data_IF_616014818969
#
_entry.id   IF_616014818969
#
_cell.length_a   1.000
_cell.length_b   1.000
_cell.length_c   1.000
_cell.angle_alpha   90.00
_cell.angle_beta   90.00
_cell.angle_gamma   90.00
#
_symmetry.space_group_name_H-M   'P 1'
#
loop_
_entity.id
_entity.type
_entity.pdbx_description
1 polymer ?
#
# COMPACT_ATOMS: atom_id res chain seq x y z
N UNK A 1 2.68 -24.26 -5.79
CA UNK A 1 1.19 -23.41 -5.83
C UNK A 1 0.24 -24.58 -6.21
N UNK A 2 0.34 -25.38 -6.84
CA UNK A 2 -0.84 -26.61 -7.15
C UNK A 2 -0.67 -27.66 -6.39
N UNK A 3 0.13 -28.21 -6.09
CA UNK A 3 0.48 -29.00 -5.29
C UNK A 3 -0.21 -28.43 -3.33
N UNK A 4 -0.07 -27.00 -3.03
CA UNK A 4 -0.57 -26.73 -1.90
C UNK A 4 -2.25 -26.82 -2.09
N UNK A 5 -2.33 -26.05 -3.07
CA UNK A 5 -4.19 -26.00 -3.25
C UNK A 5 -5.12 -27.24 -3.29
N UNK A 6 -4.33 -28.62 -3.86
CA UNK A 6 -4.75 -29.63 -3.84
C UNK A 6 -4.48 -30.21 -2.23
N UNK A 7 -3.71 -29.91 -1.87
CA UNK A 7 -3.66 -30.46 -0.21
C UNK A 7 -4.69 -29.82 0.81
N UNK A 8 -5.09 -28.42 0.28
CA UNK A 8 -5.82 -28.05 0.91
C UNK A 8 -7.34 -27.92 0.96
N UNK A 9 -7.64 -28.45 -0.50
CA UNK A 9 -9.00 -29.58 -1.04
C UNK A 9 -9.36 -30.69 -0.21
N UNK A 10 -7.84 -31.06 0.16
CA UNK A 10 -8.09 -32.73 0.47
C UNK A 10 -8.39 -32.29 2.65
N UNK A 11 -7.76 -31.33 3.16
CA UNK A 11 -7.84 -30.79 4.28
C UNK A 11 -9.46 -30.52 4.68
N UNK A 12 -9.83 -29.78 3.83
CA UNK A 12 -10.96 -29.30 3.64
C UNK A 12 -11.92 -30.30 3.65
N UNK A 13 -11.95 -31.27 2.58
CA UNK A 13 -12.77 -32.28 2.43
C UNK A 13 -12.87 -33.34 4.28
N UNK A 14 -11.62 -33.59 4.45
CA UNK A 14 -11.58 -34.01 6.03
C UNK A 14 -12.21 -33.55 7.02
N UNK A 15 -12.06 -32.18 7.24
CA UNK A 15 -12.50 -31.43 8.30
C UNK A 15 -13.77 -31.46 7.78
N UNK A 16 -14.74 -31.25 6.63
CA UNK A 16 -16.47 -31.24 6.45
C UNK A 16 -16.52 -32.87 7.14
N UNK A 17 -15.97 -33.57 6.84
CA UNK A 17 -16.10 -35.07 7.09
C UNK A 17 -16.51 -35.29 7.93
N UNK A 18 -15.35 -35.02 8.91
CA UNK A 18 -15.06 -34.97 10.74
C UNK A 18 -16.68 -34.13 11.58
N UNK A 19 -16.16 -32.71 10.61
CA UNK A 19 -17.86 -32.20 11.10
C UNK A 19 -19.22 -32.69 10.77
N UNK A 20 -19.43 -33.31 9.88
CA UNK A 20 -21.00 -33.91 9.52
C UNK A 20 -21.11 -35.45 9.92
N UNK A 21 -19.50 -35.80 11.16
CA UNK A 21 -19.82 -37.15 11.87
C UNK A 21 -19.35 -37.02 13.28
N UNK A 22 -19.69 -35.50 13.54
CA UNK A 22 -19.40 -34.90 14.83
C UNK A 22 -18.24 -35.47 15.65
N UNK A 23 -17.02 -35.87 14.66
CA UNK A 23 -15.90 -36.22 15.14
C UNK A 23 -15.01 -35.05 15.56
N UNK A 24 -15.24 -34.55 17.00
CA UNK A 24 -14.97 -33.00 17.51
C UNK A 24 -13.10 -33.23 17.99
N UNK A 25 -13.25 -34.33 18.41
CA UNK A 25 -11.85 -34.69 19.10
C UNK A 25 -10.49 -34.95 17.90
N UNK A 26 -11.04 -35.71 16.76
CA UNK A 26 -10.03 -35.96 15.54
C UNK A 26 -10.43 -34.54 14.85
N UNK A 27 -10.92 -33.61 14.87
CA UNK A 27 -10.91 -32.46 13.72
C UNK A 27 -10.38 -31.27 14.62
N UNK A 28 -10.10 -31.40 16.32
CA UNK A 28 -9.00 -30.83 16.95
C UNK A 28 -7.76 -31.29 16.80
N UNK A 29 -7.35 -32.33 16.77
CA UNK A 29 -6.03 -33.38 16.72
C UNK A 29 -5.29 -32.64 15.50
N UNK A 30 -6.54 -32.55 14.18
CA UNK A 30 -6.05 -32.27 13.06
C UNK A 30 -5.75 -30.86 12.96
N UNK A 31 -6.23 -30.05 13.61
CA UNK A 31 -6.32 -28.44 13.71
C UNK A 31 -4.70 -27.82 14.45
N UNK A 32 -4.15 -28.66 15.60
CA UNK A 32 -3.18 -28.49 16.65
C UNK A 32 -2.51 -28.29 15.84
N UNK A 33 -1.85 -29.10 14.80
CA UNK A 33 -0.50 -29.06 14.08
C UNK A 33 -0.50 -28.01 13.21
N UNK A 34 -1.05 -27.17 12.79
CA UNK A 34 -1.33 -26.14 12.13
C UNK A 34 -1.09 -24.72 12.12
N UNK A 35 -0.38 -23.88 11.57
CA UNK A 35 -0.41 -22.85 11.89
C UNK A 35 -1.23 -21.84 11.54
N UNK A 36 -1.36 -20.74 12.79
CA UNK A 36 -2.26 -19.62 12.57
C UNK A 36 -3.00 -19.45 11.11
N UNK A 37 -1.88 -19.01 10.13
CA UNK A 37 -2.85 -18.41 9.07
C UNK A 37 -3.36 -19.86 8.23
N UNK A 38 -2.85 -21.05 7.82
CA UNK A 38 -3.55 -21.83 7.56
C UNK A 38 -4.81 -22.16 7.92
N UNK A 39 -4.92 -22.07 9.30
CA UNK A 39 -6.28 -22.25 9.89
C UNK A 39 -7.70 -21.32 9.53
N UNK A 40 -6.70 -20.03 9.63
CA UNK A 40 -7.32 -18.51 9.31
C UNK A 40 -8.09 -19.10 7.73
N UNK A 41 -6.72 -19.51 6.88
CA UNK A 41 -7.83 -19.35 5.33
C UNK A 41 -8.50 -20.90 5.26
N UNK A 42 -7.94 -21.91 6.01
CA UNK A 42 -9.85 -23.12 5.65
C UNK A 42 -10.46 -22.25 6.59
N UNK A 43 -10.47 -21.40 7.22
CA UNK A 43 -12.03 -20.63 7.82
C UNK A 43 -12.94 -19.86 7.17
N UNK A 44 -12.36 -19.15 5.71
CA UNK A 44 -12.96 -18.58 4.83
C UNK A 44 -13.64 -19.63 4.19
N UNK A 45 -13.44 -20.93 4.41
CA UNK A 45 -14.56 -21.59 3.42
C UNK A 45 -15.28 -22.76 4.18
N UNK A 46 -15.18 -22.33 5.50
CA UNK A 46 -16.29 -23.14 6.41
C UNK A 46 -17.50 -22.02 6.74
N UNK A 47 -17.99 -21.09 5.98
CA UNK A 47 -19.04 -20.50 6.09
C UNK A 47 -19.91 -20.97 7.70
N UNK A 48 -20.55 -20.71 8.32
CA UNK A 48 -21.76 -21.03 8.94
C UNK A 48 -20.83 -21.73 10.25
N UNK A 49 -19.88 -22.63 10.18
CA UNK A 49 -19.13 -23.32 10.95
C UNK A 49 -18.22 -23.33 11.40
N UNK A 50 -17.90 -21.79 11.24
CA UNK A 50 -16.06 -21.24 12.11
C UNK A 50 -16.42 -21.15 13.12
N UNK A 51 -17.63 -20.63 13.91
CA UNK A 51 -17.56 -20.62 15.32
C UNK A 51 -17.87 -21.88 16.53
N UNK A 52 -17.94 -22.61 15.63
CA UNK A 52 -17.89 -24.10 16.30
C UNK A 52 -16.80 -25.04 15.94
N UNK A 53 -15.63 -24.84 14.84
CA UNK A 53 -14.50 -25.01 14.98
C UNK A 53 -13.68 -24.20 15.91
N UNK A 54 -13.70 -23.03 15.77
CA UNK A 54 -12.81 -22.40 16.88
C UNK A 54 -12.84 -22.66 18.15
N UNK A 55 -14.04 -22.49 18.06
CA UNK A 55 -13.82 -23.12 19.82
C UNK A 55 -13.48 -24.71 20.38
N UNK A 56 -12.77 -25.17 19.13
CA UNK A 56 -11.91 -26.55 19.51
C UNK A 56 -10.09 -26.19 19.17
N UNK A 57 -10.02 -24.93 19.29
CA UNK A 57 -8.85 -24.34 19.41
C UNK A 57 -8.14 -23.97 20.73
N UNK A 58 -6.97 -24.68 21.05
CA UNK A 58 -6.50 -24.04 22.65
C UNK A 58 -6.57 -22.41 22.38
N UNK A 59 -6.30 -22.08 23.82
CA UNK A 59 -6.86 -20.14 23.52
C UNK A 59 -5.97 -19.25 22.93
N UNK A 60 -4.25 -19.68 23.48
CA UNK A 60 -3.05 -19.09 22.64
C UNK A 60 -3.35 -19.61 20.75
N UNK A 61 -3.31 -20.56 20.60
CA UNK A 61 -3.94 -20.40 18.69
C UNK A 61 -5.23 -20.00 18.44
N UNK A 62 -5.90 -19.66 19.28
CA UNK A 62 -7.50 -19.10 19.15
C UNK A 62 -7.15 -17.91 18.48
N UNK A 63 -6.11 -17.11 19.73
CA UNK A 63 -6.08 -15.83 19.34
C UNK A 63 -5.16 -15.57 18.41
N UNK A 64 -4.29 -16.11 18.11
CA UNK A 64 -3.50 -16.23 16.39
C UNK A 64 -4.14 -16.29 15.31
N UNK A 65 -5.12 -16.95 15.38
CA UNK A 65 -6.13 -17.71 14.42
C UNK A 65 -7.27 -16.43 14.71
N UNK A 66 -7.59 -15.73 15.46
CA UNK A 66 -8.67 -14.68 15.39
C UNK A 66 -7.51 -13.58 14.37
N UNK A 67 -6.82 -13.15 14.44
CA UNK A 67 -5.63 -11.74 14.14
C UNK A 67 -5.98 -11.94 12.81
N UNK A 68 -5.66 -13.01 12.61
CA UNK A 68 -5.29 -13.53 10.57
C UNK A 68 -6.72 -13.55 10.08
N UNK A 69 -7.84 -13.48 10.83
CA UNK A 69 -8.87 -13.50 9.73
C UNK A 69 -9.64 -11.93 9.77
N UNK A 70 -10.20 -11.69 8.51
CA UNK A 70 -10.92 -10.83 7.92
C UNK A 70 -12.13 -10.47 8.69
N UNK A 71 -12.24 -8.97 8.78
CA UNK A 71 -13.06 -8.26 9.60
C UNK A 71 -14.47 -8.93 9.46
N UNK A 72 -14.80 -9.18 8.66
CA UNK A 72 -16.03 -9.45 8.55
C UNK A 72 -16.41 -10.97 9.75
N UNK A 73 -15.14 -11.66 9.33
CA UNK A 73 -15.32 -13.06 10.26
C UNK A 73 -15.01 -12.99 11.27
N UNK A 74 -14.31 -12.06 11.77
CA UNK A 74 -13.91 -11.58 12.79
C UNK A 74 -15.40 -11.07 13.63
N UNK A 75 -16.27 -10.39 12.75
CA UNK A 75 -17.51 -9.39 13.31
C UNK A 75 -18.36 -10.86 13.90
N UNK A 76 -18.80 -11.78 13.03
CA UNK A 76 -19.78 -13.45 13.25
C UNK A 76 -18.88 -13.82 14.34
N UNK A 77 -17.37 -14.07 14.76
CA UNK A 77 -17.18 -14.01 15.89
C UNK A 77 -17.37 -13.89 16.63
N UNK A 78 -17.00 -12.54 17.39
CA UNK A 78 -17.34 -11.64 18.29
C UNK A 78 -19.17 -11.32 18.48
N UNK A 79 -20.17 -11.57 17.45
CA UNK A 79 -21.21 -11.69 17.93
C UNK A 79 -21.91 -13.00 18.34
N UNK A 80 -20.96 -14.17 17.92
CA UNK A 80 -21.15 -15.45 18.32
C UNK A 80 -20.82 -15.94 19.92
N UNK A 81 -19.69 -14.96 20.70
CA UNK A 81 -18.99 -15.47 21.73
C UNK A 81 -19.90 -15.05 22.65
N UNK A 82 -20.26 -15.54 23.97
CA UNK A 82 -20.29 -15.12 25.01
C UNK A 82 -19.27 -14.22 25.92
N UNK A 83 -19.78 -13.35 26.70
CA UNK A 83 -19.14 -12.03 27.25
C UNK A 83 -17.44 -13.04 27.67
N UNK A 84 -17.92 -13.98 28.40
CA UNK A 84 -16.85 -14.96 28.72
C UNK A 84 -15.52 -15.01 27.96
N UNK A 85 -16.02 -15.88 26.63
CA UNK A 85 -14.79 -16.16 25.60
C UNK A 85 -14.59 -15.11 25.08
N UNK A 86 -15.33 -14.03 24.86
CA UNK A 86 -14.98 -12.69 24.21
C UNK A 86 -13.53 -12.13 25.06
N UNK A 87 -13.95 -12.13 26.21
CA UNK A 87 -12.85 -11.55 27.24
C UNK A 87 -11.29 -12.54 27.14
N UNK A 88 -11.84 -14.29 26.93
CA UNK A 88 -10.74 -14.75 27.27
C UNK A 88 -9.95 -14.67 25.68
N UNK A 89 -10.54 -14.31 24.62
CA UNK A 89 -9.85 -14.03 23.28
C UNK A 89 -8.78 -12.70 23.29
N UNK A 90 -9.38 -11.94 24.16
CA UNK A 90 -8.82 -10.74 24.03
C UNK A 90 -7.87 -10.25 24.94
N UNK A 91 -7.94 -10.84 26.27
CA UNK A 91 -6.87 -11.48 27.01
C UNK A 91 -5.42 -12.38 26.62
N UNK A 92 -5.61 -12.43 25.34
CA UNK A 92 -4.46 -13.66 24.74
C UNK A 92 -4.07 -12.44 23.57
N UNK A 93 -4.84 -11.36 23.31
CA UNK A 93 -4.24 -10.68 21.77
C UNK A 93 -3.06 -9.61 22.47
N UNK A 94 -2.70 -8.73 21.67
CA UNK A 94 -1.22 -8.02 21.65
C UNK A 94 -2.29 -6.85 21.79
N UNK A 95 -1.51 -6.06 21.86
CA UNK A 95 -2.38 -4.47 22.31
C UNK A 95 -2.25 -3.45 20.68
N UNK A 96 -1.95 -3.97 19.84
CA UNK A 96 -2.00 -3.44 18.28
C UNK A 96 -3.16 -4.04 17.50
N UNK A 97 -2.73 -5.33 17.59
CA UNK A 97 -4.10 -6.13 17.14
C UNK A 97 -5.47 -6.27 17.90
N UNK A 98 -5.40 -5.52 19.03
CA UNK A 98 -6.69 -5.10 19.91
C UNK A 98 -7.39 -3.75 19.49
N UNK A 99 -6.00 -2.69 18.81
CA UNK A 99 -6.89 -1.82 18.30
C UNK A 99 -7.40 -1.80 17.06
N UNK A 100 -6.44 -2.41 16.05
CA UNK A 100 -6.86 -2.80 14.70
C UNK A 100 -8.00 -3.18 14.48
N UNK A 101 -8.44 -4.45 15.22
CA UNK A 101 -9.58 -5.05 15.54
C UNK A 101 -10.85 -3.69 16.20
N UNK A 102 -10.28 -2.68 16.89
CA UNK A 102 -11.50 -2.15 17.19
C UNK A 102 -11.95 -0.99 16.18
N UNK A 103 -10.80 -0.77 15.68
CA UNK A 103 -11.05 0.23 14.49
C UNK A 103 -11.79 -0.35 13.15
N UNK A 104 -11.37 -1.09 12.84
CA UNK A 104 -12.22 -1.64 11.87
C UNK A 104 -13.85 -1.91 11.90
N UNK A 105 -13.95 -2.56 13.44
CA UNK A 105 -15.22 -2.96 13.89
C UNK A 105 -16.29 -1.84 13.60
N UNK A 106 -17.63 -2.15 13.43
CA UNK A 106 -18.85 -1.21 13.40
C UNK A 106 -18.97 -0.58 15.21
N UNK A 107 -19.20 0.14 15.22
CA UNK A 107 -19.04 1.00 16.13
C UNK A 107 -19.47 0.47 17.66
N UNK A 108 -20.74 -0.60 17.45
CA UNK A 108 -21.72 -1.29 18.11
C UNK A 108 -20.69 -2.60 18.82
N UNK A 109 -20.19 -3.06 17.76
CA UNK A 109 -19.35 -4.31 18.22
C UNK A 109 -17.75 -3.58 19.33
N UNK A 110 -17.22 -2.35 18.26
CA UNK A 110 -16.26 -1.99 19.29
C UNK A 110 -16.31 -1.17 20.54
N UNK A 111 -17.52 -0.64 21.24
CA UNK A 111 -18.05 -0.68 22.40
C UNK A 111 -18.11 -1.83 22.82
N UNK A 112 -18.63 -3.05 22.35
CA UNK A 112 -18.35 -4.32 23.03
C UNK A 112 -17.13 -4.83 23.78
N UNK A 113 -16.29 -4.89 22.61
CA UNK A 113 -15.04 -5.45 22.67
C UNK A 113 -14.56 -4.22 24.00
N UNK A 114 -14.30 -3.08 23.79
CA UNK A 114 -13.43 -2.31 24.40
C UNK A 114 -14.62 -2.51 25.96
N UNK A 115 -15.90 -3.11 26.07
CA UNK A 115 -16.69 -3.21 28.15
C UNK A 115 -15.75 -4.02 28.27
N UNK A 116 -15.76 -5.55 27.59
CA UNK A 116 -15.34 -6.21 28.39
C UNK A 116 -13.71 -6.81 28.19
N UNK A 117 -12.77 -5.72 27.59
CA UNK A 117 -11.07 -5.40 27.55
C UNK A 117 -10.93 -5.37 29.31
N UNK A 118 -9.90 -6.02 29.62
CA UNK A 118 -9.61 -5.55 30.65
C UNK A 118 -9.15 -3.87 30.88
N UNK A 119 -9.45 -3.61 32.27
CA UNK A 119 -9.27 -1.71 32.05
C UNK A 119 -8.23 -1.23 32.24
N UNK A 120 -6.88 -2.40 32.12
CA UNK A 120 -5.38 -1.10 31.81
C UNK A 120 -5.35 -1.22 29.97
N UNK A 121 -5.93 -2.86 29.84
CA UNK A 121 -6.04 -2.44 28.05
C UNK A 121 -6.46 -1.68 27.39
N UNK A 122 -7.75 -1.70 28.01
CA UNK A 122 -8.83 -0.56 27.03
C UNK A 122 -8.62 0.57 27.29
N UNK A 123 -7.88 0.99 28.43
CA UNK A 123 -7.00 2.58 28.35
C UNK A 123 -5.72 2.36 27.76
N UNK A 124 -5.34 1.91 27.34
CA UNK A 124 -3.83 1.59 26.41
C UNK A 124 -4.51 1.59 24.66
N UNK A 125 -5.14 0.78 24.40
CA UNK A 125 -6.46 0.83 23.41
C UNK A 125 -7.18 2.37 23.03
N UNK A 126 -7.45 3.22 24.39
CA UNK A 126 -8.48 4.24 23.75
C UNK A 126 -7.26 5.19 24.27
N UNK A 127 -6.00 4.88 23.97
CA UNK A 127 -4.30 5.91 24.29
C UNK A 127 -4.16 6.07 22.93
N UNK A 128 -4.04 4.65 22.21
CA UNK A 128 -3.94 3.99 20.73
C UNK A 128 -4.63 5.27 19.65
N UNK A 129 -6.05 4.71 19.92
CA UNK A 129 -7.61 5.50 19.25
C UNK A 129 -7.50 7.21 19.22
N UNK A 130 -6.39 7.75 19.70
CA UNK A 130 -6.19 8.90 19.45
C UNK A 130 -5.32 9.94 18.37
N UNK A 131 -4.53 8.96 18.08
CA UNK A 131 -3.77 9.32 17.70
C UNK A 131 -4.31 9.59 16.06
N UNK A 132 -3.91 10.09 14.82
CA UNK A 132 -4.54 9.99 13.29
C UNK A 132 -3.99 8.86 12.86
N UNK A 133 -5.05 8.18 11.76
CA UNK A 133 -4.80 7.47 11.39
C UNK A 133 -3.72 7.48 10.30
N UNK A 134 -2.97 6.42 9.69
CA UNK A 134 -1.31 6.20 9.09
C UNK A 134 -0.26 7.36 9.49
N UNK A 135 -0.40 7.14 10.88
CA UNK A 135 0.60 7.40 11.64
C UNK A 135 1.57 6.26 12.70
N UNK A 136 2.71 6.94 12.61
CA UNK A 136 3.58 5.70 13.47
C UNK A 136 2.88 5.24 14.97
N UNK A 137 2.28 6.57 15.58
CA UNK A 137 1.37 6.33 17.08
C UNK A 137 0.02 5.34 16.65
N UNK A 138 -0.59 5.21 15.24
CA UNK A 138 -1.73 4.78 15.13
C UNK A 138 -1.15 2.85 15.28
N UNK A 139 -0.13 2.63 14.65
CA UNK A 139 0.53 1.43 14.69
C UNK A 139 1.33 0.88 15.39
N UNK A 140 1.46 1.32 16.29
CA UNK A 140 2.70 1.10 17.58
C UNK A 140 1.87 0.38 18.76
N UNK A 141 2.87 -0.87 19.08
CA UNK A 141 2.36 -1.32 20.79
C UNK A 141 2.98 -0.49 21.57
N UNK A 142 2.60 -0.60 22.88
CA UNK A 142 3.58 -0.41 23.75
C UNK A 142 4.18 -1.36 24.42
N UNK A 143 3.69 -2.77 24.35
CA UNK A 143 4.01 -4.35 24.85
C UNK A 143 6.16 -4.80 24.53
N UNK A 144 6.85 -3.56 24.55
CA UNK A 144 8.33 -3.28 24.58
C UNK A 144 8.99 -3.74 25.97
N UNK A 145 9.87 -4.03 25.94
CA UNK A 145 11.53 -4.66 27.06
C UNK A 145 12.01 -3.28 27.41
N UNK A 146 11.84 -2.57 28.54
CA UNK A 146 12.33 -1.36 28.62
C UNK A 146 13.55 -2.01 30.09
N UNK A 147 15.17 -1.27 30.02
CA UNK A 147 15.57 -1.53 30.87
C UNK A 147 16.23 0.13 31.46
N UNK A 148 17.36 -0.25 32.07
CA UNK A 148 18.32 1.00 33.06
C UNK A 148 19.25 0.93 32.60
N UNK A 149 19.73 1.76 32.69
CA UNK A 149 21.22 1.79 32.47
C UNK A 149 22.24 1.66 33.56
N UNK A 150 21.87 1.80 34.59
CA UNK A 150 22.29 1.29 35.88
C UNK A 150 22.33 -0.34 36.24
N UNK A 151 21.33 -1.16 35.71
CA UNK A 151 21.21 -1.92 35.55
C UNK A 151 22.34 -3.31 35.36
N UNK A 152 22.57 -4.46 35.82
CA UNK A 152 23.58 -5.38 35.42
C UNK A 152 23.00 -6.45 34.12
N UNK A 153 23.68 -6.96 33.66
CA UNK A 153 23.37 -8.08 32.86
C UNK A 153 22.17 -8.93 33.19
N UNK A 154 22.97 -9.54 34.59
CA UNK A 154 21.84 -10.51 35.29
C UNK A 154 20.39 -9.87 35.75
N UNK A 155 20.26 -8.40 36.00
CA UNK A 155 19.73 -8.16 36.58
C UNK A 155 18.41 -7.64 34.58
N UNK A 156 18.99 -7.44 34.46
CA UNK A 156 18.69 -7.32 32.83
C UNK A 156 18.08 -8.61 32.51
N UNK A 157 18.47 -9.43 32.35
CA UNK A 157 18.25 -11.01 32.33
C UNK A 157 16.96 -11.72 33.30
N UNK A 158 16.87 -10.99 34.47
CA UNK A 158 16.12 -11.46 35.19
C UNK A 158 14.67 -10.46 34.98
N UNK A 159 15.08 -9.81 34.66
CA UNK A 159 13.21 -8.64 33.96
C UNK A 159 13.24 -9.28 32.75
N UNK A 160 13.77 -9.71 32.07
CA UNK A 160 13.13 -9.70 30.49
C UNK A 160 12.30 -11.07 30.71
N UNK A 161 13.15 -12.31 31.27
CA UNK A 161 12.34 -13.62 32.08
C UNK A 161 10.98 -13.63 32.57
N UNK A 162 10.69 -12.47 33.33
CA UNK A 162 9.90 -11.98 33.89
C UNK A 162 8.36 -10.90 33.42
N UNK A 163 9.11 -10.35 32.52
CA UNK A 163 8.04 -9.30 32.02
C UNK A 163 7.98 -9.96 30.02
N UNK A 164 8.77 -10.35 29.57
CA UNK A 164 8.88 -10.65 28.63
C UNK A 164 7.67 -11.57 27.83
N UNK A 165 7.48 -12.56 28.11
CA UNK A 165 6.26 -13.74 28.34
C UNK A 165 4.68 -12.43 27.59
N UNK A 166 4.75 -11.00 28.11
CA UNK A 166 3.71 -10.65 27.93
C UNK A 166 4.22 -9.21 27.23
N UNK A 167 5.15 -9.46 26.55
CA UNK A 167 5.50 -8.29 25.52
C UNK A 167 5.96 -9.18 24.15
N UNK A 168 5.41 -8.02 22.73
CA UNK A 168 5.42 -8.37 21.45
C UNK A 168 6.72 -9.34 20.92
N UNK A 169 8.06 -8.52 21.59
CA UNK A 169 9.23 -9.31 21.42
C UNK A 169 10.19 -8.22 22.25
N UNK A 170 11.14 -9.81 22.74
CA UNK A 170 12.38 -9.53 23.42
C UNK A 170 13.55 -9.00 22.47
N UNK A 171 13.37 -9.24 21.58
CA UNK A 171 15.20 -9.20 20.43
C UNK A 171 15.48 -8.05 20.28
N UNK A 172 14.93 -7.07 20.86
CA UNK A 172 15.70 -5.79 20.98
C UNK A 172 15.04 -4.82 22.52
N UNK A 173 15.80 -4.69 23.40
CA UNK A 173 15.38 -4.14 24.36
C UNK A 173 16.16 -2.89 24.86
N UNK A 174 14.89 -2.28 25.25
CA UNK A 174 14.93 -0.11 24.89
C UNK A 174 16.01 0.02 26.44
N UNK A 175 17.19 1.15 26.45
CA UNK A 175 17.30 1.57 27.68
C UNK A 175 16.37 3.18 28.16
N UNK A 176 16.03 3.34 28.80
CA UNK A 176 15.38 4.21 29.53
C UNK A 176 15.74 4.88 30.57
N UNK A 177 15.34 6.43 30.61
CA UNK A 177 15.98 6.88 32.01
C UNK A 177 14.24 7.08 32.79
N UNK A 178 14.54 7.59 34.31
CA UNK A 178 13.62 7.26 35.27
C UNK A 178 12.50 8.43 34.38
N UNK A 179 13.19 9.55 33.49
CA UNK A 179 11.44 10.27 33.03
C UNK A 179 11.15 9.57 31.24
N UNK A 180 11.41 8.37 31.55
CA UNK A 180 11.40 7.31 29.96
C UNK A 180 11.81 8.18 28.67
N UNK A 181 13.07 9.04 28.58
CA UNK A 181 14.24 9.43 28.17
C UNK A 181 14.42 8.30 26.80
N UNK A 182 14.60 8.22 25.88
CA UNK A 182 15.09 6.70 25.34
C UNK A 182 16.76 7.14 25.14
N UNK A 183 17.48 6.16 25.53
CA UNK A 183 18.91 6.71 25.73
C UNK A 183 19.66 5.43 25.48
N UNK A 184 18.83 4.21 24.85
CA UNK A 184 20.12 3.27 24.24
C UNK A 184 19.05 2.10 23.95
N UNK A 185 20.05 0.99 23.25
CA UNK A 185 18.91 -0.24 23.32
C UNK A 185 20.45 -1.43 22.93
N UNK A 186 19.55 -2.85 23.81
CA UNK A 186 20.51 -3.61 23.58
C UNK A 186 19.50 -4.78 22.54
N UNK A 187 20.15 -5.51 21.72
CA UNK A 187 20.37 -6.85 21.33
C UNK A 187 19.47 -7.96 22.39
N UNK A 188 19.07 -9.06 22.45
CA UNK A 188 18.86 -9.67 23.29
C UNK A 188 20.16 -10.57 22.82
N UNK A 189 20.74 -10.70 22.09
CA UNK A 189 21.85 -11.55 21.64
C UNK A 189 23.29 -10.82 22.31
N UNK A 190 23.27 -9.49 22.36
CA UNK A 190 24.40 -8.69 23.46
C UNK A 190 24.40 -9.29 24.86
N UNK A 191 23.41 -8.77 24.93
CA UNK A 191 22.65 -9.27 26.60
C UNK A 191 23.34 -10.82 27.14
N UNK A 192 22.80 -11.61 26.44
CA UNK A 192 23.23 -13.39 26.45
C UNK A 192 24.84 -13.15 26.27
N UNK A 193 25.50 -12.92 25.63
CA UNK A 193 27.00 -12.87 25.12
C UNK A 193 28.00 -11.66 26.01
N UNK A 194 27.05 -11.24 26.61
CA UNK A 194 27.93 -9.87 28.11
C UNK A 194 28.09 -10.53 29.26
N UNK A 195 29.08 -10.15 29.72
CA UNK A 195 29.36 -10.72 31.29
C UNK A 195 28.04 -10.44 32.37
N UNK A 196 27.62 -11.55 33.17
CA UNK A 196 26.63 -10.93 34.13
C UNK A 196 26.39 -9.53 35.02
N UNK A 197 27.65 -9.67 35.18
CA UNK A 197 28.34 -8.58 35.87
C UNK A 197 28.30 -7.05 35.38
N UNK A 198 28.35 -7.03 33.60
CA UNK A 198 28.78 -5.85 32.91
C UNK A 198 27.53 -5.00 33.26
N UNK A 199 27.37 -3.31 33.26
CA UNK A 199 26.32 -2.90 33.32
C UNK A 199 25.62 -2.33 32.11
N UNK A 200 24.37 -2.31 31.57
CA UNK A 200 23.88 -2.49 30.48
C UNK A 200 23.78 -1.05 30.03
N UNK A 201 24.30 0.59 30.91
CA UNK A 201 24.67 1.61 30.00
C UNK A 201 26.19 1.62 29.48
N UNK A 202 27.27 0.41 29.96
CA UNK A 202 28.35 0.47 29.02
C UNK A 202 28.23 -0.13 27.92
N UNK A 203 26.83 -1.36 27.93
CA UNK A 203 27.16 -1.73 26.65
C UNK A 203 25.83 -1.83 25.31
N UNK A 204 24.96 -0.92 25.92
CA UNK A 204 24.02 -0.08 25.09
C UNK A 204 24.87 0.48 24.05
N UNK A 205 24.01 0.38 22.99
CA UNK A 205 23.81 1.52 21.52
C UNK A 205 23.62 2.38 22.16
N UNK A 206 23.74 3.77 21.74
CA UNK A 206 23.29 4.55 21.77
C UNK A 206 23.06 5.59 20.60
N UNK A 207 23.68 5.10 19.34
CA UNK A 207 22.91 6.01 18.03
C UNK A 207 21.27 4.69 17.71
N UNK A 208 20.23 5.17 18.73
CA UNK A 208 19.52 4.75 18.49
C UNK A 208 18.70 5.96 17.16
N UNK A 209 18.44 5.36 16.11
CA UNK A 209 16.96 5.79 15.32
C UNK A 209 16.09 5.23 15.97
N UNK A 210 14.85 5.80 16.12
CA UNK A 210 13.90 6.02 16.43
C UNK A 210 12.66 7.24 15.52
N UNK A 211 11.37 6.90 15.31
CA UNK A 211 10.29 7.83 15.01
C UNK A 211 9.56 8.55 15.80
N UNK A 212 8.92 9.29 15.38
CA UNK A 212 7.97 10.19 16.25
C UNK A 212 6.24 10.01 16.24
N UNK A 213 5.67 9.49 17.21
CA UNK A 213 4.25 9.34 17.23
C UNK A 213 3.51 9.96 15.79
N UNK A 214 3.86 11.10 15.20
CA UNK A 214 3.12 11.49 14.19
C UNK A 214 3.68 11.66 13.14
N UNK A 215 4.64 10.60 12.90
CA UNK A 215 5.43 10.69 11.89
C UNK A 215 4.59 9.34 10.65
N UNK A 216 4.60 9.59 9.56
CA UNK A 216 3.97 8.57 8.27
C UNK A 216 4.39 7.12 8.69
N UNK A 217 3.25 6.35 8.63
CA UNK A 217 3.42 5.01 8.65
C UNK A 217 4.47 4.54 8.24
N UNK A 218 3.95 5.24 6.50
CA UNK A 218 5.27 4.56 5.04
C UNK A 218 6.73 5.27 5.13
N UNK A 219 6.97 5.84 5.70
CA UNK A 219 8.42 6.20 6.74
C UNK A 219 8.86 5.56 7.64
N UNK A 220 7.93 5.16 8.32
CA UNK A 220 8.22 4.29 9.38
C UNK A 220 8.59 3.20 9.08
N UNK A 221 8.11 2.36 8.40
CA UNK A 221 7.76 0.79 7.43
C UNK A 221 8.98 0.95 6.51
N UNK A 222 9.34 1.78 5.72
CA UNK A 222 10.86 2.12 4.86
C UNK A 222 11.72 2.40 5.78
N UNK A 223 11.73 3.11 7.05
CA UNK A 223 12.76 3.25 7.45
C UNK A 223 12.83 1.86 8.60
N UNK A 224 12.15 0.72 9.01
CA UNK A 224 12.77 -0.91 9.23
C UNK A 224 12.97 -1.43 7.94
N UNK A 225 12.84 -1.08 6.64
CA UNK A 225 13.35 -1.84 5.72
C UNK A 225 14.27 -1.33 5.57
N UNK A 226 14.75 -0.51 5.45
CA UNK A 226 16.29 0.32 5.08
C UNK A 226 17.17 -0.01 6.28
N UNK A 227 16.77 -0.10 7.32
CA UNK A 227 18.05 -0.84 8.51
C UNK A 227 17.89 -2.27 8.79
N UNK A 228 16.96 -2.62 8.23
CA UNK A 228 17.18 -4.34 8.71
C UNK A 228 16.59 -4.51 9.83
N UNK A 229 15.85 -3.70 10.29
CA UNK A 229 14.96 -3.75 11.76
C UNK A 229 14.18 -4.66 12.41
N UNK A 230 13.91 -5.39 13.27
CA UNK A 230 13.23 -6.02 13.57
C UNK A 230 11.89 -5.39 14.81
N UNK A 231 12.13 -4.10 15.18
CA UNK A 231 11.20 -2.82 15.67
C UNK A 231 11.97 -2.28 15.82
N UNK A 232 11.24 -0.95 16.03
CA UNK A 232 11.75 0.65 15.36
C UNK A 232 10.90 1.40 17.13
N UNK A 233 11.74 1.79 18.02
CA UNK A 233 11.19 3.17 18.55
C UNK A 233 10.46 3.94 18.05
N UNK A 234 9.23 4.14 18.96
CA UNK A 234 8.28 5.65 19.15
C UNK A 234 8.72 6.37 19.73
N UNK A 235 8.91 7.78 19.68
CA UNK A 235 8.91 8.32 21.05
C UNK A 235 8.24 9.69 20.55
N UNK A 236 8.15 10.46 22.04
CA UNK A 236 6.91 11.32 21.88
C UNK A 236 7.97 12.82 21.28
N UNK A 237 7.23 13.75 21.75
CA UNK A 237 7.90 15.43 21.16
C UNK A 237 9.21 15.18 22.15
N UNK A 238 9.72 15.15 23.11
CA UNK A 238 9.92 15.21 24.57
C UNK A 238 11.06 13.74 24.31
N UNK A 239 10.88 12.70 23.25
CA UNK A 239 12.36 12.26 23.42
C UNK A 239 12.05 10.62 24.30
N UNK A 240 10.67 10.46 24.56
CA UNK A 240 10.14 9.50 25.65
C UNK A 240 9.84 8.79 24.79
N UNK A 241 10.28 6.84 25.42
CA UNK A 241 9.82 6.12 24.50
C UNK A 241 8.04 5.58 25.05
N UNK A 242 7.35 5.79 23.72
CA UNK A 242 5.71 5.31 23.53
C UNK A 242 5.60 4.13 23.40
N UNK A 243 6.19 3.56 22.14
CA UNK A 243 6.00 2.07 21.96
C UNK A 243 6.64 1.69 20.97
N UNK A 244 6.42 0.61 20.13
CA UNK A 244 7.53 0.45 18.94
C UNK A 244 6.75 -0.16 17.83
N UNK A 245 7.18 -0.24 16.88
CA UNK A 245 7.17 -1.09 15.36
C UNK A 245 7.36 -1.58 15.26
N UNK A 246 6.96 -3.11 14.86
CA UNK A 246 7.68 -3.99 14.69
C UNK A 246 7.86 -4.21 13.40
N UNK A 247 8.33 -5.51 12.60
CA UNK A 247 9.10 -5.80 11.10
C UNK A 247 7.46 -6.31 10.35
N UNK A 248 6.71 -7.25 11.14
CA UNK A 248 5.54 -7.73 10.57
C UNK A 248 4.62 -6.25 10.33
N UNK A 249 4.45 -5.49 11.65
CA UNK A 249 3.34 -4.53 11.06
C UNK A 249 3.36 -3.84 9.70
N UNK A 250 5.03 -3.24 9.95
CA UNK A 250 5.49 -2.44 8.66
C UNK A 250 5.54 -3.29 7.62
N UNK A 251 5.72 -4.30 7.25
CA UNK A 251 5.39 -5.16 6.22
C UNK A 251 3.94 -4.98 5.80
N UNK A 252 3.15 -5.30 6.51
CA UNK A 252 1.61 -5.07 6.42
C UNK A 252 1.32 -3.55 5.64
N UNK A 253 2.01 -2.94 6.27
CA UNK A 253 1.53 -1.14 6.35
C UNK A 253 2.44 -1.10 4.49
N UNK A 254 3.50 -1.72 4.27
CA UNK A 254 3.82 -1.61 3.04
C UNK A 254 3.36 -2.02 1.84
N UNK A 255 2.41 -3.35 2.33
CA UNK A 255 1.80 -4.12 1.53
C UNK A 255 0.29 -2.76 1.15
N UNK A 256 -0.18 -2.64 1.92
CA UNK A 256 -1.42 -1.67 2.22
C UNK A 256 -1.29 -0.40 1.71
N UNK A 257 0.17 0.29 1.20
CA UNK A 257 0.43 1.36 0.97
C UNK A 257 0.54 0.93 -0.58
N UNK A 258 1.63 0.01 -1.33
CA UNK A 258 1.51 0.08 -2.41
C UNK A 258 0.38 -0.39 -3.10
N UNK A 259 -0.41 -1.02 -2.58
CA UNK A 259 -1.84 -1.48 -3.11
C UNK A 259 -2.94 -0.07 -3.10
N UNK A 260 -2.87 1.01 -1.84
CA UNK A 260 -3.25 2.09 -2.02
C UNK A 260 -2.76 2.99 -3.48
N UNK A 261 -1.42 3.18 -4.00
CA UNK A 261 -1.09 3.25 -4.77
C UNK A 261 -1.21 3.04 -6.21
N UNK A 262 -1.63 2.05 -6.02
CA UNK A 262 -2.01 0.91 -7.58
C UNK A 262 -3.48 1.49 -7.86
N UNK A 263 -4.32 1.84 -6.35
CA UNK A 263 -5.75 2.08 -6.58
C UNK A 263 -5.82 3.68 -6.89
N UNK A 264 -4.69 4.69 -6.39
CA UNK A 264 -5.04 5.83 -6.76
C UNK A 264 -4.64 5.96 -7.89
N UNK A 265 -3.33 5.16 -8.58
CA UNK A 265 -2.92 5.55 -9.81
C UNK A 265 -3.59 5.14 -10.99
N UNK A 266 -4.67 4.31 -11.13
CA UNK A 266 -6.30 3.88 -11.47
C UNK A 266 -7.21 4.89 -11.63
N UNK A 267 -7.22 5.47 -10.88
CA UNK A 267 -8.43 6.97 -10.41
C UNK A 267 -9.24 5.70 -9.54
N UNK A 268 -9.14 4.84 -8.66
CA UNK A 268 -9.94 4.48 -7.77
C UNK A 268 -9.47 4.56 -6.28
N UNK A 269 -10.66 5.05 -5.01
CA UNK A 269 -10.88 5.45 -4.19
C UNK A 269 -10.22 4.10 -3.17
N UNK A 270 -9.27 4.38 -2.22
CA UNK A 270 -8.76 3.31 -2.02
C UNK A 270 -9.99 2.66 -0.98
N UNK A 271 -9.96 0.89 -0.47
CA UNK A 271 -10.82 0.54 0.23
C UNK A 271 -9.88 -0.86 0.55
N UNK A 272 -10.35 -1.03 2.27
CA UNK A 272 -9.66 -1.81 2.67
C UNK A 272 -10.11 -3.46 2.62
N UNK A 273 -11.31 -3.98 1.62
CA UNK A 273 -11.58 -5.15 1.51
C UNK A 273 -11.28 -5.96 1.18
N UNK A 274 -11.34 -7.31 0.75
CA UNK A 274 -10.70 -8.26 -0.28
C UNK A 274 -11.80 -7.73 -1.67
N UNK A 275 -11.44 -8.01 -2.36
CA UNK A 275 -11.81 -7.65 -4.08
C UNK A 275 -13.24 -8.39 -4.39
N UNK A 276 -13.22 -9.82 -3.79
CA UNK A 276 -14.37 -10.50 -3.92
C UNK A 276 -15.25 -10.54 -2.82
N UNK A 277 -14.91 -9.55 -1.65
CA UNK A 277 -15.90 -9.11 -0.75
C UNK A 277 -16.64 -8.38 -0.95
N UNK A 278 -15.76 -7.29 -1.51
CA UNK A 278 -16.61 -5.64 -1.40
C UNK A 278 -17.86 -5.27 -2.48
N UNK A 279 -18.88 -4.91 -1.90
CA UNK A 279 -19.82 -4.66 -2.52
C UNK A 279 -19.98 -4.43 -3.63
N UNK A 280 -20.73 -4.54 -4.33
CA UNK A 280 -21.02 -3.43 -5.87
C UNK A 280 -21.37 -2.42 -5.75
N UNK A 281 -22.10 -1.76 -5.11
CA UNK A 281 -22.35 -0.27 -4.23
C UNK A 281 -21.33 0.36 -4.05
N UNK A 282 -20.43 -0.11 -3.37
CA UNK A 282 -19.18 0.24 -2.47
C UNK A 282 -18.18 0.43 -4.21
N UNK A 283 -18.18 -0.76 -4.68
CA UNK A 283 -16.77 -0.30 -5.87
C UNK A 283 -17.35 0.81 -6.90
N UNK A 284 -18.99 1.06 -6.90
CA UNK A 284 -19.07 1.70 -7.52
C UNK A 284 -19.37 3.09 -7.31
N UNK A 285 -19.02 3.40 -5.91
CA UNK A 285 -18.94 4.52 -4.87
C UNK A 285 -17.40 4.99 -5.29
N UNK A 286 -16.21 3.91 -5.05
CA UNK A 286 -14.80 3.68 -5.18
C UNK A 286 -14.76 4.50 -7.07
N UNK A 287 -15.56 4.03 -7.75
CA UNK A 287 -14.64 4.44 -9.00
C UNK A 287 -15.47 6.01 -9.51
N UNK A 288 -17.03 5.79 -9.43
CA UNK A 288 -17.89 6.82 -10.14
C UNK A 288 -17.17 8.22 -10.04
N UNK A 289 -16.72 8.77 -8.87
CA UNK A 289 -16.46 9.97 -9.24
C UNK A 289 -15.03 10.34 -10.11
N UNK A 290 -14.33 9.49 -9.88
CA UNK A 290 -13.21 9.64 -10.43
C UNK A 290 -13.67 9.62 -12.26
N UNK A 291 -14.25 8.77 -12.71
CA UNK A 291 -14.80 8.98 -13.76
C UNK A 291 -15.91 9.69 -14.16
N UNK A 292 -16.85 10.45 -13.41
CA UNK A 292 -17.13 11.56 -13.76
C UNK A 292 -16.82 12.61 -14.02
N UNK A 293 -15.56 13.35 -13.35
CA UNK A 293 -14.63 13.99 -13.26
C UNK A 293 -14.02 13.80 -14.80
N UNK A 294 -13.30 12.68 -15.05
CA UNK A 294 -12.83 12.77 -16.32
C UNK A 294 -13.74 13.23 -17.45
N UNK A 295 -14.75 12.04 -17.25
CA UNK A 295 -15.29 12.71 -18.27
C UNK A 295 -15.75 14.33 -18.57
N UNK A 296 -16.20 15.12 -17.34
CA UNK A 296 -16.09 16.10 -17.36
C UNK A 296 -14.93 17.37 -17.85
N UNK A 297 -14.02 16.60 -18.15
CA UNK A 297 -12.38 17.08 -18.29
C UNK A 297 -12.11 17.15 -20.18
N UNK A 298 -12.91 15.78 -19.97
CA UNK A 298 -12.46 15.11 -21.94
C UNK A 298 -13.72 16.77 -22.68
N UNK A 299 -14.52 17.52 -22.17
CA UNK A 299 -14.85 18.70 -22.54
C UNK A 299 -14.00 19.43 -23.04
N UNK A 300 -13.13 19.46 -22.16
CA UNK A 300 -11.66 20.44 -23.45
C UNK A 300 -10.88 20.16 -24.74
N UNK A 301 -11.15 18.50 -24.47
CA UNK A 301 -10.54 18.01 -26.23
C UNK A 301 -11.67 18.21 -26.86
N UNK A 302 -12.89 18.08 -26.49
CA UNK A 302 -14.11 18.55 -27.63
C UNK A 302 -14.39 19.93 -27.97
N UNK A 303 -13.79 20.57 -26.79
CA UNK A 303 -13.28 22.20 -27.69
C UNK A 303 -12.51 22.48 -28.27
N UNK A 304 -11.42 22.04 -28.54
CA UNK A 304 -10.18 22.06 -29.03
C UNK A 304 -10.74 21.31 -30.71
N UNK A 305 -10.95 20.10 -30.75
CA UNK A 305 -11.77 19.66 -31.80
C UNK A 305 -12.49 20.49 -32.78
N UNK A 306 -13.46 21.28 -31.75
CA UNK A 306 -14.56 21.79 -32.78
C UNK A 306 -13.77 23.16 -33.14
N UNK A 307 -12.81 23.78 -32.27
CA UNK A 307 -12.25 24.97 -32.81
C UNK A 307 -11.57 25.15 -33.77
N UNK A 308 -10.61 23.79 -34.32
CA UNK A 308 -10.40 22.94 -35.55
C UNK A 308 -11.05 22.28 -36.31
N UNK A 309 -13.02 22.67 -36.69
CA UNK A 309 -13.31 21.63 -37.24
C UNK A 309 -12.51 21.98 -38.88
N UNK A 310 -12.46 23.20 -39.21
CA UNK A 310 -12.44 23.50 -40.73
C UNK A 310 -10.99 22.80 -41.42
N UNK A 311 -9.89 22.76 -40.09
CA UNK A 311 -8.60 22.04 -40.89
C UNK A 311 -9.05 20.21 -40.86
N UNK A 312 -10.42 20.03 -40.09
CA UNK A 312 -10.41 18.59 -40.15
C UNK A 312 -11.06 18.58 -41.54
N UNK A 313 -12.26 19.29 -41.58
CA UNK A 313 -12.92 19.31 -42.87
C UNK A 313 -12.54 19.40 -44.43
N UNK A 314 -10.72 20.38 -44.31
CA UNK A 314 -9.64 20.57 -45.29
C UNK A 314 -9.30 18.57 -45.62
N UNK A 315 -8.61 18.48 -44.80
CA UNK A 315 -8.08 16.72 -45.00
C UNK A 315 -8.69 16.35 -43.66
N UNK A 316 -9.86 15.63 -44.40
CA UNK A 316 -10.60 14.48 -43.65
C UNK A 316 -9.89 13.12 -43.00
N UNK A 317 -8.55 12.90 -43.69
CA UNK A 317 -7.63 11.87 -42.96
C UNK A 317 -6.70 12.22 -41.72
N UNK A 318 -6.89 13.16 -41.21
CA UNK A 318 -6.38 13.67 -40.18
C UNK A 318 -6.83 13.32 -38.66
N UNK A 319 -8.18 13.02 -39.15
CA UNK A 319 -9.20 12.77 -38.26
C UNK A 319 -9.05 11.42 -37.50
N UNK A 320 -8.69 10.05 -38.91
CA UNK A 320 -8.22 8.84 -38.17
C UNK A 320 -6.80 8.32 -37.36
N UNK A 321 -6.33 9.66 -37.53
CA UNK A 321 -4.58 9.66 -36.88
C UNK A 321 -4.95 9.97 -35.37
N UNK A 322 -6.15 10.73 -34.80
CA UNK A 322 -6.37 11.23 -33.82
C UNK A 322 -6.18 10.43 -32.43
N UNK A 323 -6.89 9.28 -32.60
CA UNK A 323 -6.82 7.75 -31.68
C UNK A 323 -5.73 7.43 -31.53
N UNK A 324 -4.53 7.62 -32.35
CA UNK A 324 -3.19 6.83 -32.23
C UNK A 324 -2.38 7.79 -31.36
N UNK A 325 -2.70 9.14 -32.05
CA UNK A 325 -1.91 10.03 -31.35
C UNK A 325 -1.88 9.99 -29.92
N UNK A 326 -3.03 10.57 -29.01
CA UNK A 326 -3.62 10.51 -28.41
C UNK A 326 -3.56 9.38 -27.57
N UNK A 327 -3.95 8.26 -27.58
CA UNK A 327 -3.27 6.97 -27.02
C UNK A 327 -1.72 6.80 -26.82
N UNK A 328 -1.32 7.21 -27.73
CA UNK A 328 0.62 6.66 -27.77
C UNK A 328 0.86 7.62 -26.68
N UNK A 329 0.71 9.35 -26.73
CA UNK A 329 0.69 10.17 -25.56
C UNK A 329 0.40 9.94 -24.59
N UNK A 330 -0.95 9.43 -24.32
CA UNK A 330 -1.47 9.02 -22.70
C UNK A 330 -0.19 7.55 -22.33
N UNK A 331 0.02 7.29 -22.74
CA UNK A 331 0.49 5.88 -22.97
C UNK A 331 2.29 6.60 -22.81
N UNK A 332 2.79 7.52 -23.36
CA UNK A 332 4.09 7.85 -22.70
C UNK A 332 3.92 8.88 -21.50
N UNK A 333 2.90 8.92 -21.29
CA UNK A 333 2.54 9.75 -20.00
C UNK A 333 2.87 9.25 -18.65
N UNK A 334 1.69 8.04 -18.87
CA UNK A 334 1.60 7.60 -17.33
C UNK A 334 3.03 6.22 -17.51
N UNK A 335 3.21 6.12 -18.39
CA UNK A 335 5.11 4.99 -18.02
C UNK A 335 5.84 6.00 -17.15
N UNK A 336 5.94 7.43 -17.76
CA UNK A 336 6.88 8.24 -16.94
C UNK A 336 6.60 8.65 -15.85
N UNK A 337 5.20 8.73 -15.57
CA UNK A 337 4.78 9.16 -14.35
C UNK A 337 4.70 7.61 -12.85
N UNK A 338 4.67 7.01 -13.97
CA UNK A 338 4.16 5.34 -12.83
C UNK A 338 6.04 5.55 -12.13
N UNK A 339 6.67 5.55 -13.45
CA UNK A 339 8.20 5.07 -12.84
C UNK A 339 8.60 6.40 -11.54
N UNK A 340 8.12 7.37 -12.05
CA UNK A 340 8.70 8.89 -11.38
C UNK A 340 8.11 8.53 -9.67
N UNK A 341 6.58 8.16 -9.50
CA UNK A 341 5.61 8.18 -8.53
C UNK A 341 7.04 6.75 -7.73
N UNK A 342 6.75 5.45 -8.52
CA UNK A 342 7.76 4.65 -7.44
C UNK A 342 9.18 5.08 -7.13
N UNK A 343 9.85 5.94 -7.87
CA UNK A 343 11.15 6.62 -7.47
C UNK A 343 10.88 7.22 -6.12
N UNK A 344 9.14 8.09 -6.03
CA UNK A 344 9.11 9.27 -5.30
C UNK A 344 9.22 8.15 -3.56
N UNK A 345 8.35 7.04 -4.13
CA UNK A 345 7.95 6.48 -2.93
C UNK A 345 8.94 5.29 -2.09
N UNK A 346 10.05 5.18 -3.11
CA UNK A 346 10.64 4.73 -2.46
C UNK A 346 12.21 5.50 -1.96
N UNK A 347 11.89 6.85 -2.04
CA UNK A 347 12.87 8.19 -1.62
C UNK A 347 13.97 7.64 -2.68
N UNK A 348 14.01 7.79 -3.84
CA UNK A 348 15.05 7.60 -4.67
C UNK A 348 15.08 8.74 -5.42
N UNK A 349 13.96 9.64 -5.64
CA UNK A 349 13.84 10.90 -6.37
C UNK A 349 13.11 11.68 -5.26
N UNK A 350 13.51 13.40 -5.18
CA UNK A 350 12.96 14.45 -4.46
C UNK A 350 12.85 15.36 -5.29
N UNK A 351 12.27 16.57 -4.99
CA UNK A 351 12.05 17.54 -5.40
C UNK A 351 13.42 18.10 -5.76
N UNK A 352 14.40 18.29 -5.42
CA UNK A 352 15.83 18.68 -5.58
C UNK A 352 16.05 17.91 -7.27
N UNK A 353 16.20 16.75 -7.33
CA UNK A 353 16.35 16.51 -8.49
C UNK A 353 15.03 16.36 -9.49
N UNK A 354 14.04 17.04 -9.48
CA UNK A 354 13.29 17.03 -10.67
C UNK A 354 14.33 17.50 -12.30
N UNK A 355 14.73 18.91 -12.18
CA UNK A 355 15.67 19.29 -13.37
C UNK A 355 16.39 18.08 -13.80
N UNK A 356 17.03 17.28 -13.10
CA UNK A 356 17.94 15.80 -13.26
C UNK A 356 16.50 15.16 -14.13
N UNK A 357 15.58 14.93 -13.58
CA UNK A 357 14.66 13.64 -13.93
C UNK A 357 13.52 14.46 -15.01
N UNK A 358 13.87 15.61 -15.09
CA UNK A 358 12.82 16.17 -16.52
C UNK A 358 14.30 15.61 -17.93
N UNK A 359 15.45 15.83 -17.29
CA UNK A 359 16.52 16.19 -18.38
C UNK A 359 16.91 14.37 -18.65
N UNK A 360 16.66 13.50 -17.67
CA UNK A 360 16.47 12.19 -18.19
C UNK A 360 15.34 11.74 -19.13
N UNK A 361 14.26 11.94 -18.78
CA UNK A 361 12.72 11.85 -19.49
C UNK A 361 12.98 12.57 -21.31
N UNK A 362 13.63 13.52 -21.44
CA UNK A 362 13.35 14.30 -22.31
C UNK A 362 15.10 13.75 -23.71
N UNK A 363 15.58 13.06 -22.70
CA UNK A 363 16.39 12.08 -23.83
C UNK A 363 15.45 10.93 -23.99
N UNK A 364 15.25 10.07 -23.48
CA UNK A 364 14.25 8.79 -23.62
C UNK A 364 12.69 9.01 -24.37
N UNK A 365 12.43 10.59 -24.39
CA UNK A 365 11.16 11.05 -25.45
C UNK A 365 12.04 11.22 -26.36
N UNK A 366 12.84 11.88 -26.51
CA UNK A 366 13.54 11.85 -28.15
C UNK A 366 13.38 10.67 -28.81
N UNK A 367 14.22 9.55 -28.11
CA UNK A 367 14.92 8.49 -28.71
C UNK A 367 12.77 7.45 -28.98
N UNK A 368 12.23 7.20 -28.03
CA UNK A 368 11.27 6.91 -27.76
C UNK A 368 10.18 7.79 -28.86
N UNK A 369 10.33 9.08 -29.07
CA UNK A 369 9.58 9.30 -30.51
C UNK A 369 10.31 9.39 -31.51
N UNK A 370 11.14 9.15 -31.85
CA UNK A 370 11.91 9.09 -33.16
C UNK A 370 11.51 7.69 -33.49
N UNK A 371 11.84 6.66 -32.44
CA UNK A 371 11.43 5.55 -33.21
C UNK A 371 10.44 5.11 -33.69
N UNK A 372 9.71 5.78 -32.63
CA UNK A 372 7.45 5.63 -33.02
C UNK A 372 7.29 6.11 -34.26
N UNK A 373 7.89 7.67 -34.17
CA UNK A 373 7.61 8.16 -35.51
C UNK A 373 8.15 7.23 -37.04
N UNK A 374 9.50 6.93 -36.94
CA UNK A 374 9.64 5.63 -37.64
C UNK A 374 9.01 4.62 -38.15
N UNK A 375 8.86 4.13 -37.11
CA UNK A 375 7.59 3.17 -36.93
C UNK A 375 6.90 3.31 -37.87
N UNK A 376 5.84 4.15 -37.36
CA UNK A 376 4.65 4.31 -37.50
C UNK A 376 4.84 5.46 -39.23
N UNK A 377 6.07 6.05 -39.65
CA UNK A 377 6.01 6.32 -41.25
C UNK A 377 5.87 5.19 -41.89
N UNK A 378 6.61 3.78 -41.82
CA UNK A 378 6.81 2.49 -42.34
C UNK A 378 5.33 2.26 -42.17
N UNK A 379 4.52 1.98 -41.25
CA UNK A 379 3.23 1.64 -41.05
C UNK A 379 2.34 2.54 -42.41
N UNK A 380 2.31 3.66 -42.22
CA UNK A 380 1.35 4.24 -43.08
C UNK A 380 2.38 4.38 -44.44
N UNK A 381 3.25 3.96 -44.87
CA UNK A 381 3.74 3.82 -46.34
C UNK A 381 3.63 2.26 -46.98
N UNK A 382 3.53 1.47 -45.89
CA UNK A 382 3.22 0.06 -46.36
C UNK A 382 1.66 -0.16 -45.93
N UNK A 383 1.19 -0.14 -44.95
CA UNK A 383 -0.21 -0.50 -44.71
C UNK A 383 -1.37 0.99 -45.35
N UNK A 384 -1.46 1.93 -45.36
CA UNK A 384 -2.07 2.92 -45.45
C UNK A 384 -2.22 2.89 -46.61
N UNK A 385 -0.48 3.18 -47.48
CA UNK A 385 -0.52 3.69 -48.67
C UNK A 385 -0.85 2.39 -49.79
N UNK A 386 0.01 1.50 -49.41
CA UNK A 386 0.21 0.40 -50.47
C UNK A 386 -0.56 -0.77 -50.39
N UNK A 387 -0.93 -1.54 -49.01
CA UNK A 387 -1.75 -2.54 -49.02
C UNK A 387 -3.19 -1.81 -48.72
N UNK A 388 -3.57 -0.81 -48.22
CA UNK A 388 -4.82 -0.63 -47.91
C UNK A 388 -5.28 0.49 -48.85
N UNK A 389 -4.32 0.56 -50.15
CA UNK A 389 -4.55 1.77 -51.34
C UNK A 389 -4.77 3.07 -51.14
N UNK A 390 -4.70 3.98 -49.60
CA UNK A 390 -5.75 4.78 -49.50
C UNK A 390 -4.93 6.03 -50.15
N UNK A 391 -5.87 6.86 -51.53
CA UNK A 391 -5.15 7.88 -52.18
C UNK A 391 -4.92 8.94 -51.15
N UNK A 392 -5.20 8.93 -49.98
CA UNK A 392 -5.87 10.77 -49.21
C UNK A 392 -4.72 10.60 -48.39
N UNK A 393 -3.39 9.21 -47.89
CA UNK A 393 -2.60 9.52 -47.08
C UNK A 393 -0.83 10.18 -48.27
N UNK A 394 -0.87 10.84 -47.88
CA UNK A 394 0.22 11.60 -48.61
C UNK A 394 1.84 11.89 -47.73
N UNK A 395 2.88 11.91 -48.55
CA UNK A 395 4.22 11.99 -47.53
C UNK A 395 4.07 13.66 -46.48
N UNK A 396 3.26 13.88 -47.04
CA UNK A 396 3.02 15.36 -46.15
C UNK A 396 1.74 15.13 -44.69
N UNK A 397 0.75 14.58 -45.26
CA UNK A 397 0.26 13.65 -44.00
C UNK A 397 0.88 13.06 -43.51
N UNK A 398 1.78 12.43 -43.64
CA UNK A 398 2.97 11.34 -42.99
C UNK A 398 3.80 12.03 -42.39
N UNK A 399 3.95 13.10 -42.84
CA UNK A 399 5.09 13.96 -42.11
C UNK A 399 4.67 14.70 -40.70
N UNK A 400 3.60 15.32 -40.88
CA UNK A 400 2.15 16.01 -39.70
C UNK A 400 2.10 15.03 -38.51
N UNK A 401 1.84 13.40 -39.27
CA UNK A 401 1.69 12.83 -37.76
C UNK A 401 2.79 12.07 -37.28
N UNK A 402 3.87 12.09 -38.19
CA UNK A 402 5.18 11.68 -37.50
C UNK A 402 5.81 12.58 -36.67
N UNK A 403 5.75 14.31 -36.95
CA UNK A 403 6.45 15.19 -36.26
C UNK A 403 5.08 15.33 -34.85
N UNK A 404 4.05 15.11 -35.15
CA UNK A 404 3.11 15.19 -33.70
C UNK A 404 3.83 14.19 -32.86
N UNK A 405 3.49 12.88 -33.46
CA UNK A 405 4.14 11.84 -32.46
C UNK A 405 5.16 12.27 -31.64
N UNK A 406 6.44 12.41 -32.24
CA UNK A 406 7.59 12.88 -31.43
C UNK A 406 7.27 14.49 -30.44
N UNK A 407 6.60 15.30 -30.85
CA UNK A 407 6.23 16.22 -29.96
C UNK A 407 5.61 15.99 -28.83
N UNK A 408 4.00 14.90 -29.10
CA UNK A 408 3.35 14.24 -28.24
C UNK A 408 4.34 13.90 -27.21
N UNK A 409 4.88 12.49 -27.31
CA UNK A 409 5.76 11.89 -26.88
C UNK A 409 6.34 12.77 -25.80
N UNK A 410 7.17 13.59 -26.37
CA UNK A 410 8.37 14.57 -26.10
C UNK A 410 7.10 15.28 -24.75
N UNK A 411 6.23 15.69 -24.78
CA UNK A 411 5.28 16.56 -23.90
C UNK A 411 4.74 15.44 -22.76
N UNK A 412 4.13 14.68 -23.45
CA UNK A 412 4.12 13.61 -22.44
C UNK A 412 4.79 13.18 -21.24
N UNK A 413 5.90 12.75 -21.70
CA UNK A 413 7.07 12.53 -20.90
C UNK A 413 7.78 13.49 -20.05
N UNK A 414 7.63 14.66 -20.29
CA UNK A 414 7.88 15.73 -19.70
C UNK A 414 6.60 16.00 -18.21
N UNK A 415 5.23 15.83 -18.99
CA UNK A 415 4.20 15.93 -18.05
C UNK A 415 4.21 14.83 -16.94
N UNK A 416 4.39 13.90 -17.67
CA UNK A 416 4.23 12.60 -16.48
C UNK A 416 5.18 12.69 -15.24
N UNK A 417 6.66 12.98 -15.74
CA UNK A 417 7.25 13.13 -14.91
C UNK A 417 7.63 14.51 -14.38
N UNK A 418 7.24 15.56 -14.58
CA UNK A 418 7.25 16.47 -13.74
C UNK A 418 6.27 17.16 -12.71
N UNK A 419 4.84 16.26 -13.25
CA UNK A 419 3.70 16.73 -11.96
C UNK A 419 3.39 16.21 -10.78
N UNK A 420 4.04 14.81 -10.73
CA UNK A 420 4.09 13.79 -9.25
C UNK A 420 5.27 14.58 -8.67
N UNK A 421 6.33 15.20 -9.00
CA UNK A 421 7.41 15.48 -8.30
C UNK A 421 6.58 16.82 -7.79
N UNK A 422 5.80 17.56 -8.82
CA UNK A 422 5.56 18.96 -8.02
C UNK A 422 3.87 18.81 -6.80
N UNK A 423 3.28 17.89 -7.73
CA UNK A 423 2.68 17.38 -6.80
C UNK A 423 2.20 17.08 -5.31
N UNK A 424 3.96 16.28 -4.49
CA UNK A 424 4.40 16.05 -3.55
C UNK A 424 5.04 17.32 -2.71
N UNK A 425 5.30 18.00 -3.57
CA UNK A 425 5.72 19.25 -3.29
C UNK A 425 4.88 20.17 -3.00
N UNK A 426 3.72 20.40 -2.78
CA UNK A 426 2.73 20.99 -2.49
C UNK A 426 1.71 20.39 -1.79
N UNK A 427 1.85 18.92 -1.33
CA UNK A 427 1.04 18.41 -0.17
C UNK A 427 0.28 17.57 -0.66
N UNK A 428 0.18 17.43 -2.16
CA UNK A 428 -1.14 16.26 -2.87
C UNK A 428 -0.22 14.99 -2.87
N UNK A 429 -0.49 13.71 -2.78
CA UNK A 429 -0.20 12.65 -3.09
C UNK A 429 -0.26 12.61 -4.84
N UNK A 430 1.48 12.05 -4.97
CA UNK A 430 2.12 11.76 -6.28
C UNK A 430 1.04 10.83 -7.05
N UNK A 431 0.27 9.43 -6.46
CA UNK A 431 -0.11 8.92 -6.73
C UNK A 431 -1.60 8.70 -7.77
N UNK A 432 -2.48 10.14 -6.92
CA UNK A 432 -3.15 10.68 -8.07
C UNK A 432 -3.18 11.64 -9.01
N UNK A 433 -2.09 12.28 -9.14
CA UNK A 433 -1.33 12.74 -10.11
C UNK A 433 -0.88 11.55 -11.63
N UNK A 434 -1.92 10.82 -11.58
CA UNK A 434 -0.75 9.14 -12.42
C UNK A 434 -1.86 9.18 -13.40
N UNK A 435 -2.28 7.90 -14.17
CA UNK A 435 -2.68 7.95 -15.28
C UNK A 435 -3.92 8.30 -16.16
N UNK A 436 -4.82 8.60 -15.29
CA UNK A 436 -6.01 9.09 -16.26
C UNK A 436 -6.14 10.68 -16.23
N UNK A 437 -5.14 11.57 -15.12
CA UNK A 437 -5.42 13.11 -14.99
C UNK A 437 -4.64 13.41 -16.20
N UNK A 438 -3.40 12.18 -16.41
CA UNK A 438 -1.88 12.58 -17.18
C UNK A 438 -2.45 13.11 -18.65
N UNK A 439 -3.14 11.63 -18.96
CA UNK A 439 -3.95 11.25 -20.26
C UNK A 439 -4.39 12.60 -20.92
N UNK A 440 -5.28 12.92 -19.98
CA UNK A 440 -6.45 13.88 -20.39
C UNK A 440 -5.60 15.07 -20.27
N UNK A 441 -4.24 15.76 -19.84
CA UNK A 441 -4.16 16.86 -19.76
C UNK A 441 -3.41 16.50 -21.54
N UNK A 442 -1.94 15.31 -21.62
CA UNK A 442 -1.71 14.60 -22.47
C UNK A 442 -2.60 15.05 -24.12
N UNK A 443 -3.97 13.98 -24.11
CA UNK A 443 -5.24 14.35 -25.35
C UNK A 443 -4.99 15.71 -25.60
N UNK A 444 -5.36 16.74 -24.41
CA UNK A 444 -5.52 17.89 -24.85
C UNK A 444 -4.10 18.92 -26.04
N UNK A 445 -3.15 18.31 -25.20
CA UNK A 445 -1.82 18.64 -25.53
C UNK A 445 -1.47 18.22 -27.04
N UNK A 446 -1.81 17.08 -27.14
CA UNK A 446 -1.55 16.05 -28.81
C UNK A 446 -2.18 16.80 -29.43
N UNK A 447 -3.36 17.18 -29.16
CA UNK A 447 -4.23 18.04 -30.37
C UNK A 447 -3.97 18.95 -30.88
N UNK A 448 -3.51 20.04 -29.88
CA UNK A 448 -2.88 21.34 -30.03
C UNK A 448 -1.55 20.90 -30.92
N UNK A 449 -0.68 19.75 -30.38
CA UNK A 449 0.14 20.08 -31.41
C UNK A 449 0.16 19.63 -32.81
N UNK A 450 -1.16 18.43 -32.51
CA UNK A 450 -1.30 18.16 -34.29
C UNK A 450 -1.67 19.42 -35.10
N UNK A 451 -2.64 19.84 -34.84
CA UNK A 451 -3.19 21.04 -35.19
C UNK A 451 -2.14 21.95 -35.75
N UNK A 452 -1.24 22.18 -34.57
CA UNK A 452 -0.42 23.35 -35.70
C UNK A 452 0.74 22.74 -36.07
N UNK A 453 1.14 21.57 -36.24
CA UNK A 453 2.33 20.56 -37.49
C UNK A 453 1.08 20.64 -38.48
N UNK A 454 -0.05 20.71 -38.65
CA UNK A 454 -1.06 20.77 -40.02
C UNK A 454 -1.18 21.81 -40.69
N UNK A 455 -1.65 22.74 -39.87
CA UNK A 455 -1.37 24.21 -39.97
C UNK A 455 0.01 24.35 -40.98
N UNK A 456 1.09 24.31 -40.02
CA UNK A 456 2.22 24.81 -40.53
C UNK A 456 2.71 23.98 -41.97
N UNK A 457 2.44 22.36 -41.91
CA UNK A 457 2.84 21.49 -43.31
C UNK A 457 1.86 21.66 -44.11
N UNK A 458 0.59 21.63 -43.87
CA UNK A 458 -0.38 21.49 -44.99
C UNK A 458 -1.16 23.06 -45.63
N UNK A 459 -1.00 23.79 -44.73
CA UNK A 459 -1.67 25.14 -44.49
C UNK A 459 -2.88 25.31 -44.39
N UNK A 460 -3.95 24.36 -43.47
CA UNK A 460 -4.79 24.71 -43.55
C UNK A 460 -5.29 25.12 -41.86
#
# INVERSE_FOLDING_TARGET
MFEQEEQRDELLEKIEDLISRKRYAELRDLLLPLEAQDIAGLFMELDDKVPMVFRLLPKEQAAEVFVELDSEEQEVLIQSFSNTELKEVLDELYLDDAVDIVEEMPANVGKRILRHADPDVRKSINEILKYPDDCAGSIMTTEYVDLKATMTVEDALKRIRRTGPDKETINICYVIDEGRHLLGYLSIRTILLSEEDDVVGDIMDTHVISANTLDDQEDVAQTLNKYDFLALPIVDTENRLVGIVTVDDAMDVLQEEVTEDIEKMAAILPGDKPYLKTGVFETWRARTPWLMMLMLSATFTGMILTHFENSLAAVPILTSYIPMLSGTGGNSGTQASTAVIRALSLGEVRFSDLLRVVWKECRVALICGVCLAAANFVKMMVVDCWLLANPTVTPAVAAVVCCTLVGTVACAKLVGASLPILAEKIGFDPAVMASPFISTIVDALSLLIYFRFATWILGV
#
